data_IF_949510460864
#
_entry.id   IF_949510460864
#
_cell.length_a   1.000
_cell.length_b   1.000
_cell.length_c   1.000
_cell.angle_alpha   90.00
_cell.angle_beta   90.00
_cell.angle_gamma   90.00
#
_symmetry.space_group_name_H-M   'P 1'
#
loop_
_entity.id
_entity.type
_entity.pdbx_description
1 polymer ?
#
# COMPACT_ATOMS: atom_id res chain seq x y z
N UNK A 1 0.22 21.49 -10.03
CA UNK A 1 -1.46 21.33 -10.98
C UNK A 1 -2.42 22.01 -9.90
N UNK A 2 -3.49 22.02 -10.21
CA UNK A 2 -4.56 22.36 -9.55
C UNK A 2 -5.40 20.91 -9.07
N UNK A 3 -6.77 21.58 -8.45
CA UNK A 3 -7.33 20.41 -8.21
C UNK A 3 -8.42 19.89 -9.17
N UNK A 4 -9.04 21.08 -9.87
CA UNK A 4 -9.70 20.83 -11.11
C UNK A 4 -8.99 20.31 -12.48
N UNK A 5 -7.44 20.71 -12.59
CA UNK A 5 -7.02 19.54 -13.59
C UNK A 5 -6.76 18.37 -13.35
N UNK A 6 -6.49 17.99 -12.16
CA UNK A 6 -6.37 16.16 -12.01
C UNK A 6 -7.98 15.38 -11.93
N UNK A 7 -8.65 16.19 -11.80
CA UNK A 7 -10.50 16.05 -11.93
C UNK A 7 -10.94 15.50 -13.43
N UNK A 8 -10.32 16.89 -14.18
CA UNK A 8 -10.73 16.79 -15.60
C UNK A 8 -9.61 15.62 -16.56
N UNK A 9 -8.14 15.24 -15.30
CA UNK A 9 -7.63 14.20 -15.61
C UNK A 9 -8.28 12.62 -15.73
N UNK A 10 -8.80 12.37 -14.73
CA UNK A 10 -9.50 11.52 -14.20
C UNK A 10 -10.87 11.31 -15.48
N UNK A 11 -11.28 11.79 -15.57
CA UNK A 11 -12.60 12.11 -16.53
C UNK A 11 -11.40 12.16 -17.93
N UNK A 12 -11.00 12.57 -18.41
CA UNK A 12 -10.09 12.32 -20.01
C UNK A 12 -10.04 10.72 -19.53
N UNK A 13 -9.22 10.89 -18.61
CA UNK A 13 -9.27 8.82 -18.60
C UNK A 13 -10.04 7.38 -18.75
N UNK A 14 -11.49 8.33 -17.90
CA UNK A 14 -12.91 7.37 -18.12
C UNK A 14 -13.08 7.74 -19.27
N UNK A 15 -13.28 8.66 -20.59
CA UNK A 15 -13.57 8.84 -21.41
C UNK A 15 -13.03 8.16 -22.59
N UNK A 16 -11.53 7.93 -22.11
CA UNK A 16 -10.71 7.11 -23.20
C UNK A 16 -10.71 5.44 -22.69
N UNK A 17 -11.66 4.83 -21.75
CA UNK A 17 -12.15 3.54 -21.23
C UNK A 17 -10.48 3.10 -20.13
N UNK A 18 -10.53 3.90 -19.59
CA UNK A 18 -8.88 3.67 -18.65
C UNK A 18 -9.37 3.99 -17.19
N UNK A 19 -9.06 3.14 -16.27
CA UNK A 19 -9.33 3.12 -14.54
C UNK A 19 -8.37 4.00 -14.21
N UNK A 20 -8.31 5.06 -13.27
CA UNK A 20 -7.10 5.85 -12.36
C UNK A 20 -7.68 4.96 -10.77
N UNK A 21 -6.34 4.63 -11.32
CA UNK A 21 -5.71 3.87 -9.26
C UNK A 21 -5.04 5.24 -8.43
N UNK A 22 -5.12 5.52 -7.38
CA UNK A 22 -4.98 6.69 -6.20
C UNK A 22 -3.72 6.10 -5.93
N UNK A 23 -2.72 5.95 -5.69
CA UNK A 23 -1.31 5.35 -4.62
C UNK A 23 -1.35 6.59 -3.48
N UNK A 24 -1.70 5.83 -2.72
CA UNK A 24 -2.23 6.01 -0.79
C UNK A 24 -1.33 5.24 0.19
N UNK A 25 -0.56 6.69 1.03
CA UNK A 25 0.13 6.27 1.75
C UNK A 25 -0.02 6.47 3.23
N UNK A 26 -1.07 5.90 3.93
CA UNK A 26 -1.47 5.38 5.44
C UNK A 26 -0.27 5.11 6.30
N UNK A 27 0.92 4.83 5.67
CA UNK A 27 1.52 4.49 7.27
C UNK A 27 2.88 5.58 7.28
N UNK A 28 3.03 6.24 6.61
CA UNK A 28 3.83 7.94 7.81
C UNK A 28 3.94 8.68 6.13
N UNK A 29 4.27 10.11 6.93
CA UNK A 29 3.90 11.60 6.55
C UNK A 29 5.14 12.09 6.45
N UNK A 30 5.45 13.11 5.50
CA UNK A 30 6.75 13.75 5.25
C UNK A 30 6.64 14.76 6.68
N UNK A 31 8.15 15.39 6.87
CA UNK A 31 8.43 16.06 7.89
C UNK A 31 8.20 17.66 8.00
N UNK A 32 7.77 17.93 7.10
CA UNK A 32 8.10 19.61 6.50
C UNK A 32 7.55 20.42 7.06
N UNK A 33 7.75 22.00 7.43
CA UNK A 33 6.98 23.13 8.67
C UNK A 33 6.18 23.13 8.27
N UNK A 34 5.10 22.81 6.97
CA UNK A 34 3.84 23.13 6.96
C UNK A 34 3.23 21.62 7.27
N UNK A 35 3.90 20.37 7.89
CA UNK A 35 2.99 19.49 7.59
C UNK A 35 2.45 18.66 8.67
N UNK A 36 1.77 17.86 9.08
CA UNK A 36 1.65 17.14 10.09
C UNK A 36 2.32 16.96 11.46
N UNK A 37 3.60 16.48 11.24
CA UNK A 37 4.23 16.61 12.68
C UNK A 37 4.17 17.96 13.56
N UNK A 38 4.22 17.77 14.94
CA UNK A 38 3.28 18.64 15.80
C UNK A 38 2.51 19.32 15.20
N UNK A 39 2.25 18.95 15.15
CA UNK A 39 0.58 19.76 14.50
C UNK A 39 0.20 20.93 15.12
N UNK A 40 -0.02 20.41 16.83
CA UNK A 40 -0.72 21.63 17.34
C UNK A 40 0.40 21.64 18.97
N UNK A 41 1.90 21.85 18.63
CA UNK A 41 3.03 21.53 19.39
C UNK A 41 3.05 20.03 20.06
N UNK A 42 2.34 19.29 20.00
CA UNK A 42 2.19 17.78 20.50
C UNK A 42 2.27 16.55 19.44
N UNK A 43 2.49 15.44 19.67
CA UNK A 43 2.63 14.29 18.53
C UNK A 43 0.79 13.75 18.70
N UNK A 44 0.08 14.70 17.41
CA UNK A 44 -0.79 14.40 17.57
C UNK A 44 -1.09 13.37 16.36
N UNK A 45 -0.51 13.30 14.85
CA UNK A 45 -0.83 12.26 14.42
C UNK A 45 0.39 11.19 14.17
N UNK A 46 1.35 11.31 15.23
CA UNK A 46 2.41 10.05 15.09
C UNK A 46 3.11 9.93 16.25
N UNK A 47 3.36 8.71 16.26
CA UNK A 47 4.32 8.20 18.02
C UNK A 47 4.81 9.00 18.40
N UNK A 48 5.31 9.34 20.00
CA UNK A 48 6.00 10.38 20.66
C UNK A 48 7.50 9.85 20.65
N UNK A 49 7.70 8.46 20.36
CA UNK A 49 9.20 8.11 20.21
C UNK A 49 9.61 7.72 19.12
N UNK A 50 11.06 7.66 18.91
CA UNK A 50 12.00 7.58 17.93
C UNK A 50 11.61 6.21 17.38
N UNK A 51 11.61 5.12 17.77
CA UNK A 51 11.34 3.82 17.86
C UNK A 51 10.63 3.16 16.75
N UNK A 52 8.61 3.91 16.98
CA UNK A 52 8.31 3.57 16.46
C UNK A 52 7.51 4.52 15.09
N UNK A 53 8.19 5.77 16.07
CA UNK A 53 7.76 7.28 15.35
C UNK A 53 8.65 7.34 14.07
N UNK A 54 9.40 7.33 14.16
CA UNK A 54 10.07 7.89 12.56
C UNK A 54 10.83 6.42 11.93
N UNK A 55 10.30 6.60 10.37
CA UNK A 55 10.50 5.72 9.66
C UNK A 55 11.87 6.12 9.03
N UNK A 56 12.60 5.25 8.25
CA UNK A 56 13.93 4.74 7.87
C UNK A 56 14.31 6.11 6.77
N UNK A 57 13.20 6.51 6.22
CA UNK A 57 13.43 7.58 5.36
C UNK A 57 13.15 8.77 6.04
N UNK A 58 13.16 8.99 7.06
CA UNK A 58 12.87 10.22 7.66
C UNK A 58 11.83 11.14 7.72
N UNK A 59 10.56 10.16 7.93
CA UNK A 59 9.25 10.63 7.88
C UNK A 59 8.86 10.19 9.14
N UNK A 60 7.31 10.31 9.52
CA UNK A 60 6.71 10.25 10.63
C UNK A 60 6.11 9.28 10.48
N UNK A 61 5.96 8.43 11.41
CA UNK A 61 4.75 7.08 10.94
C UNK A 61 3.58 7.50 11.72
N UNK A 62 2.09 7.33 10.98
CA UNK A 62 0.70 7.32 11.30
C UNK A 62 0.85 6.50 12.79
N UNK A 63 0.47 7.07 14.06
CA UNK A 63 -0.66 6.67 14.84
C UNK A 63 -2.02 6.01 15.31
N UNK A 64 -2.00 4.56 14.43
CA UNK A 64 -3.05 3.73 13.95
C UNK A 64 -3.99 3.68 15.19
N UNK A 65 -3.73 3.71 16.40
CA UNK A 65 -4.46 3.31 17.71
C UNK A 65 -5.34 4.67 17.77
N UNK A 66 -5.15 6.08 17.70
CA UNK A 66 -6.12 6.92 17.64
C UNK A 66 -7.15 6.95 16.44
N UNK A 67 -8.17 6.87 17.20
CA UNK A 67 -9.47 6.50 16.21
C UNK A 67 -9.54 8.25 15.01
N UNK A 68 -8.91 9.30 15.79
CA UNK A 68 -8.74 10.69 15.33
C UNK A 68 -7.83 10.01 14.22
N UNK A 69 -7.07 9.72 13.78
CA UNK A 69 -5.95 9.53 12.71
C UNK A 69 -6.91 8.02 12.10
N UNK A 70 -7.15 7.29 12.51
CA UNK A 70 -7.66 6.34 11.66
C UNK A 70 -8.96 6.66 10.60
N UNK A 71 -9.93 7.81 10.87
CA UNK A 71 -10.94 8.32 10.57
C UNK A 71 -10.38 10.03 9.48
N UNK A 72 -9.28 10.64 9.88
CA UNK A 72 -8.40 11.15 8.63
C UNK A 72 -7.85 10.20 7.96
N UNK A 73 -7.42 9.06 7.60
CA UNK A 73 -7.17 8.52 6.85
C UNK A 73 -7.97 7.89 5.61
N UNK A 74 -8.86 7.50 6.98
CA UNK A 74 -10.17 6.95 5.88
C UNK A 74 -11.26 8.26 5.37
N UNK A 75 -11.10 9.39 5.96
CA UNK A 75 -11.84 10.87 5.43
C UNK A 75 -10.84 10.49 3.94
N UNK A 76 -9.25 10.78 4.16
CA UNK A 76 -8.92 11.24 2.72
C UNK A 76 -8.77 10.20 1.63
N UNK A 77 -9.04 8.77 1.80
CA UNK A 77 -9.07 7.86 0.84
C UNK A 77 -10.62 7.79 0.20
N UNK A 78 -11.56 8.19 1.67
CA UNK A 78 -13.07 8.53 0.58
C UNK A 78 -13.16 9.69 0.07
N UNK A 79 -12.43 10.73 0.34
CA UNK A 79 -12.40 12.00 -0.56
C UNK A 79 -11.46 11.83 -2.29
N UNK A 80 -10.97 10.79 -2.65
CA UNK A 80 -10.37 10.67 -3.27
C UNK A 80 -11.68 9.65 -4.27
N UNK A 81 -12.20 8.94 -4.09
CA UNK A 81 -12.81 8.07 -4.58
C UNK A 81 -14.30 8.61 -4.60
N UNK A 82 -14.49 9.66 -3.70
CA UNK A 82 -15.81 10.20 -3.90
C UNK A 82 -15.51 11.39 -5.22
N UNK A 83 -14.70 12.18 -4.42
CA UNK A 83 -14.78 13.99 -5.23
C UNK A 83 -13.87 13.87 -6.55
N UNK A 84 -12.76 12.83 -6.28
CA UNK A 84 -12.04 12.51 -7.73
C UNK A 84 -12.28 11.56 -8.73
N UNK A 85 -13.34 10.19 -8.46
CA UNK A 85 -13.97 9.69 -9.16
C UNK A 85 -12.38 8.68 -9.46
N UNK A 86 -11.29 8.41 -8.67
CA UNK A 86 -10.63 7.72 -8.88
C UNK A 86 -11.16 6.11 -8.56
N UNK A 87 -10.67 4.79 -9.47
CA UNK A 87 -11.51 3.71 -9.72
C UNK A 87 -11.22 2.90 -8.32
N UNK A 88 -9.90 2.83 -7.43
CA UNK A 88 -9.24 2.41 -6.83
C UNK A 88 -8.51 2.64 -6.13
N UNK A 89 -7.69 2.39 -4.80
CA UNK A 89 -6.22 2.86 -4.59
C UNK A 89 -5.42 1.93 -4.07
N UNK A 90 -4.27 1.92 -4.73
CA UNK A 90 -3.17 0.95 -3.99
C UNK A 90 -2.17 1.78 -2.62
N UNK A 91 -2.42 0.72 -2.06
CA UNK A 91 -1.89 1.31 -0.41
C UNK A 91 -0.43 0.69 -0.50
N UNK A 92 0.64 1.76 -0.22
CA UNK A 92 1.67 1.90 0.02
C UNK A 92 2.58 1.27 1.30
N UNK A 93 2.99 0.52 0.89
CA UNK A 93 4.02 -0.07 2.20
C UNK A 93 3.29 -1.08 3.38
N UNK A 94 1.98 -1.99 3.14
CA UNK A 94 1.34 -1.82 4.11
C UNK A 94 2.36 -3.05 4.87
N UNK A 95 2.87 -3.77 4.53
CA UNK A 95 4.19 -4.60 5.15
C UNK A 95 4.21 -3.70 6.80
N UNK A 96 4.59 -2.18 6.51
CA UNK A 96 5.15 -1.93 7.54
C UNK A 96 3.70 -1.40 9.02
N UNK A 97 2.51 -1.64 8.37
CA UNK A 97 0.93 -1.74 8.80
C UNK A 97 1.12 -3.23 9.67
N UNK A 98 1.76 -4.00 8.79
CA UNK A 98 1.26 -5.70 9.22
C UNK A 98 2.52 -6.01 10.33
N UNK A 99 3.77 -5.39 10.51
CA UNK A 99 4.27 -5.70 11.55
C UNK A 99 5.04 -4.26 11.69
N UNK A 100 5.65 -4.38 13.26
CA UNK A 100 6.47 -2.85 13.56
C UNK A 100 7.47 -2.39 12.85
N UNK A 101 7.82 -1.49 12.29
CA UNK A 101 8.49 -0.87 11.17
C UNK A 101 9.01 -1.95 10.32
N UNK A 102 8.02 -2.95 9.56
CA UNK A 102 8.04 -3.67 8.49
C UNK A 102 8.95 -5.08 9.26
N UNK A 103 9.00 -5.03 10.01
CA UNK A 103 10.02 -6.02 10.60
C UNK A 103 9.49 -7.27 11.75
N UNK A 104 9.19 -8.51 10.96
CA UNK A 104 8.44 -9.23 11.24
C UNK A 104 9.19 -9.86 12.92
N UNK A 105 9.93 -9.87 13.19
CA UNK A 105 11.09 -10.21 14.54
C UNK A 105 10.48 -9.41 15.22
N UNK A 106 10.16 -8.14 15.51
CA UNK A 106 9.25 -6.86 16.47
C UNK A 106 7.61 -7.19 16.55
N UNK A 107 7.18 -8.32 15.42
CA UNK A 107 5.82 -9.12 16.26
C UNK A 107 5.05 -7.84 15.08
N UNK A 108 3.31 -8.32 15.05
CA UNK A 108 2.94 -7.87 14.11
C UNK A 108 1.99 -6.46 15.06
N UNK A 109 1.53 -5.44 14.40
CA UNK A 109 0.76 -4.49 15.15
C UNK A 109 -0.58 -4.29 14.83
N UNK A 110 -0.99 -5.04 15.87
CA UNK A 110 -2.61 -5.74 16.09
C UNK A 110 -3.65 -4.24 15.97
N UNK A 111 -3.00 -2.81 15.87
CA UNK A 111 -3.80 -1.95 16.30
C UNK A 111 -4.08 -1.37 14.77
N UNK A 112 -2.84 -1.51 13.97
CA UNK A 112 -2.72 -1.38 12.29
C UNK A 112 -3.52 -2.60 11.63
N UNK A 113 -3.67 -4.08 11.94
CA UNK A 113 -4.68 -4.32 11.70
C UNK A 113 -5.92 -4.41 11.63
N UNK A 114 -6.37 -4.00 12.90
CA UNK A 114 -7.15 -3.71 12.88
C UNK A 114 -7.97 -2.22 12.14
N UNK A 115 -7.18 -1.42 12.24
CA UNK A 115 -6.95 -0.22 10.96
C UNK A 115 -7.92 -0.40 10.15
N UNK A 116 -6.69 -1.76 8.82
CA UNK A 116 -6.82 -1.66 7.87
C UNK A 116 -7.94 -2.71 7.45
N UNK A 117 -8.43 -3.64 8.33
CA UNK A 117 -9.93 -4.17 8.63
C UNK A 117 -11.00 -3.34 8.08
N UNK A 118 -10.93 -2.43 8.72
CA UNK A 118 -12.24 -1.32 9.19
C UNK A 118 -11.89 -0.73 7.86
N UNK A 119 -10.77 0.12 7.37
CA UNK A 119 -10.56 1.10 6.43
C UNK A 119 -10.99 0.13 5.30
N UNK A 120 -10.66 -1.09 4.94
CA UNK A 120 -10.88 -1.60 3.59
C UNK A 120 -12.34 -2.01 3.88
N UNK A 121 -12.91 -2.41 4.61
CA UNK A 121 -14.38 -2.66 4.92
C UNK A 121 -15.21 -1.57 4.79
N UNK A 122 -15.58 -0.43 5.51
CA UNK A 122 -15.81 0.61 5.02
C UNK A 122 -15.65 1.85 3.70
N UNK A 123 -14.68 1.28 3.15
CA UNK A 123 -14.34 1.84 1.30
C UNK A 123 -14.98 0.65 0.45
N UNK A 124 -14.87 -0.53 0.92
CA UNK A 124 -15.87 -1.25 0.05
C UNK A 124 -17.26 -1.35 0.28
N UNK A 125 -18.04 -0.96 1.45
CA UNK A 125 -19.08 -0.43 1.50
C UNK A 125 -20.09 0.57 0.95
N UNK A 126 -18.62 1.38 0.78
CA UNK A 126 -19.54 2.63 0.41
C UNK A 126 -18.85 3.00 -1.09
N UNK A 127 -18.03 2.27 -1.87
CA UNK A 127 -17.69 2.33 -3.30
C UNK A 127 -17.13 0.61 -3.40
N UNK A 128 -18.40 -0.28 -3.73
CA UNK A 128 -18.20 -1.58 -3.61
C UNK A 128 -17.51 -1.97 -5.01
N UNK A 129 -17.35 -1.01 -6.28
CA UNK A 129 -16.58 -1.63 -7.35
C UNK A 129 -15.15 -0.77 -7.52
N UNK A 130 -15.18 -0.06 -6.32
CA UNK A 130 -13.25 0.57 -6.16
C UNK A 130 -12.35 -0.51 -5.81
N UNK A 131 -11.57 -0.54 -6.05
CA UNK A 131 -10.23 -1.72 -6.44
C UNK A 131 -9.41 -1.48 -5.23
N UNK A 132 -9.12 -2.23 -4.40
CA UNK A 132 -8.21 -2.26 -3.44
C UNK A 132 -6.67 -3.15 -3.62
N UNK A 133 -5.77 -2.48 -3.72
CA UNK A 133 -4.47 -2.83 -4.07
C UNK A 133 -3.45 -2.50 -2.69
N UNK A 134 -2.80 -3.42 -2.08
CA UNK A 134 -1.61 -3.91 -1.18
C UNK A 134 -0.47 -4.52 -1.99
N UNK A 135 0.31 -3.17 -1.68
CA UNK A 135 1.70 -3.51 -1.67
C UNK A 135 2.28 -3.82 -0.26
N UNK A 136 2.77 -5.27 -0.36
CA UNK A 136 3.25 -6.13 1.06
C UNK A 136 3.97 -6.77 0.32
N UNK A 137 5.43 -7.07 0.62
CA UNK A 137 6.31 -7.77 0.71
C UNK A 137 6.64 -8.81 1.85
N UNK A 138 5.30 -8.80 2.62
CA UNK A 138 5.16 -10.17 3.51
C UNK A 138 4.91 -11.36 3.32
N UNK A 139 5.43 -12.67 3.96
CA UNK A 139 4.54 -13.61 3.82
C UNK A 139 3.38 -13.88 4.99
N UNK A 140 2.84 -12.52 5.34
CA UNK A 140 1.41 -12.53 6.11
C UNK A 140 0.57 -12.83 5.21
N UNK A 141 -0.47 -13.91 5.94
CA UNK A 141 -1.79 -14.88 5.62
C UNK A 141 -3.17 -13.84 4.76
N UNK A 142 -3.73 -13.91 4.27
CA UNK A 142 -5.20 -13.27 4.20
C UNK A 142 -4.85 -11.99 4.06
N UNK A 143 -4.09 -11.69 3.23
CA UNK A 143 -4.01 -10.02 2.65
C UNK A 143 -5.21 -9.76 1.43
N UNK A 144 -5.30 -10.82 1.02
CA UNK A 144 -6.51 -10.44 -0.26
C UNK A 144 -7.80 -11.10 0.40
N UNK A 145 -7.86 -12.28 1.74
CA UNK A 145 -8.97 -12.99 2.15
C UNK A 145 -9.54 -11.62 2.51
N UNK A 146 -11.38 -11.99 2.58
CA UNK A 146 -12.02 -10.78 3.20
C UNK A 146 -12.02 -10.97 4.67
N UNK A 147 -12.57 -10.02 5.26
CA UNK A 147 -13.04 -9.08 6.35
C UNK A 147 -13.22 -10.36 7.48
N UNK A 148 -14.48 -10.66 6.76
CA UNK A 148 -15.73 -11.15 7.61
C UNK A 148 -14.69 -13.19 7.66
N UNK A 149 -14.09 -13.13 7.18
CA UNK A 149 -13.23 -14.91 7.23
C UNK A 149 -11.69 -14.45 8.43
N UNK A 150 -11.24 -12.74 8.73
CA UNK A 150 -10.48 -12.73 9.21
C UNK A 150 -9.44 -12.13 8.30
N UNK A 151 -9.40 -11.93 6.77
CA UNK A 151 -8.67 -11.62 6.22
C UNK A 151 -8.63 -9.76 6.31
N UNK A 152 -7.15 -9.63 5.71
CA UNK A 152 -7.22 -8.08 5.58
C UNK A 152 -8.31 -7.04 4.47
N UNK A 153 -9.07 -8.04 4.12
CA UNK A 153 -9.91 -7.10 2.79
C UNK A 153 -9.59 -6.74 2.00
N UNK A 154 -8.16 -6.62 1.29
CA UNK A 154 -7.54 -6.07 -0.27
C UNK A 154 -8.33 -7.09 -0.99
N UNK A 155 -8.68 -6.16 -2.22
CA UNK A 155 -8.96 -7.31 -4.27
C UNK A 155 -7.68 -8.04 -4.10
N UNK A 156 -6.45 -7.07 -4.17
CA UNK A 156 -5.37 -7.74 -4.60
C UNK A 156 -4.32 -7.41 -4.05
N UNK A 157 -2.92 -8.17 -4.12
CA UNK A 157 -1.74 -7.75 -3.59
C UNK A 157 -0.41 -8.15 -4.46
N UNK A 158 0.32 -6.81 -4.70
CA UNK A 158 1.33 -6.74 -5.35
C UNK A 158 2.36 -8.46 -5.21
N UNK A 159 2.41 -8.76 -6.55
CA UNK A 159 3.31 -9.85 -5.99
C UNK A 159 5.20 -9.18 -6.59
N UNK A 160 5.47 -8.68 -5.49
CA UNK A 160 7.15 -8.42 -5.45
C UNK A 160 8.05 -9.13 -5.52
N UNK A 161 7.64 -10.56 -5.04
CA UNK A 161 8.94 -11.94 -5.54
C UNK A 161 8.63 -12.30 -6.60
N UNK A 162 7.78 -11.87 -7.42
CA UNK A 162 8.13 -12.24 -8.92
C UNK A 162 8.80 -11.08 -9.74
N UNK A 163 8.25 -9.69 -9.33
CA UNK A 163 8.85 -8.42 -9.80
C UNK A 163 10.43 -8.86 -9.51
N UNK A 164 10.92 -8.97 -8.49
CA UNK A 164 11.93 -9.06 -8.29
C UNK A 164 12.95 -9.96 -8.91
N UNK A 165 12.44 -10.88 -8.54
CA UNK A 165 12.73 -12.59 -9.60
C UNK A 165 13.01 -12.16 -10.81
N UNK A 166 12.30 -11.81 -11.38
CA UNK A 166 11.73 -11.18 -13.16
C UNK A 166 12.94 -10.33 -13.67
N UNK A 167 13.18 -9.72 -12.73
CA UNK A 167 14.26 -8.34 -12.78
C UNK A 167 15.48 -8.67 -12.94
N UNK A 168 15.87 -9.95 -11.89
CA UNK A 168 16.73 -10.40 -11.56
C UNK A 168 17.18 -11.38 -13.12
N UNK A 169 16.47 -11.84 -13.14
CA UNK A 169 16.49 -12.96 -14.58
C UNK A 169 16.80 -12.08 -15.65
N UNK A 170 16.30 -10.94 -15.95
CA UNK A 170 16.57 -10.19 -17.13
C UNK A 170 17.72 -9.13 -16.99
N UNK A 171 18.38 -8.80 -16.36
CA UNK A 171 19.54 -8.37 -15.64
C UNK A 171 20.93 -9.55 -15.39
N UNK A 172 20.19 -10.54 -15.54
CA UNK A 172 21.22 -12.12 -16.33
C UNK A 172 21.62 -11.60 -17.49
N UNK A 173 23.28 -12.41 -17.67
CA UNK A 173 23.08 -12.07 -19.19
C UNK A 173 22.75 -13.36 -20.06
N UNK A 174 22.67 -12.84 -21.10
CA UNK A 174 22.08 -14.74 -21.57
C UNK A 174 22.56 -15.75 -21.90
N UNK A 175 23.95 -15.93 -21.57
CA UNK A 175 24.78 -17.35 -21.77
C UNK A 175 24.52 -18.00 -20.27
N UNK A 176 24.04 -17.02 -19.35
CA UNK A 176 23.62 -17.95 -17.53
C UNK A 176 22.03 -18.08 -17.41
N UNK A 177 21.34 -17.16 -18.73
CA UNK A 177 19.79 -17.40 -18.43
C UNK A 177 19.45 -18.66 -17.89
N UNK A 178 20.04 -19.97 -18.84
CA UNK A 178 19.56 -21.17 -18.66
C UNK A 178 19.62 -21.88 -17.14
N UNK A 179 20.78 -21.31 -16.90
CA UNK A 179 20.72 -21.42 -15.22
C UNK A 179 19.76 -20.80 -14.03
N UNK A 180 19.23 -19.70 -14.20
CA UNK A 180 18.29 -19.00 -13.94
C UNK A 180 17.41 -19.09 -13.87
N UNK A 181 16.86 -19.66 -14.81
CA UNK A 181 14.68 -20.01 -15.39
C UNK A 181 14.07 -19.99 -14.27
N UNK A 182 14.56 -20.86 -13.26
CA UNK A 182 13.60 -20.90 -12.21
C UNK A 182 12.91 -19.77 -11.46
N UNK A 183 13.81 -19.03 -11.61
CA UNK A 183 13.24 -17.15 -11.02
C UNK A 183 12.26 -17.02 -11.99
N UNK A 184 11.80 -17.32 -13.11
CA UNK A 184 10.77 -16.69 -13.45
C UNK A 184 9.64 -17.68 -13.44
N UNK A 185 9.72 -19.16 -12.75
CA UNK A 185 8.44 -20.00 -12.47
C UNK A 185 8.57 -20.43 -10.71
N UNK A 186 9.04 -19.87 -9.88
CA UNK A 186 9.40 -19.06 -8.42
C UNK A 186 7.85 -19.20 -7.94
N UNK A 187 7.53 -18.09 -8.58
CA UNK A 187 6.02 -17.22 -7.85
C UNK A 187 5.02 -18.43 -8.28
N UNK A 188 4.80 -19.54 -8.81
CA UNK A 188 4.12 -20.65 -8.93
C UNK A 188 3.89 -21.55 -7.83
N UNK A 189 5.07 -21.18 -6.89
CA UNK A 189 4.90 -22.16 -5.60
C UNK A 189 3.76 -21.80 -4.73
N UNK A 190 3.70 -20.16 -4.42
CA UNK A 190 2.94 -19.31 -3.62
C UNK A 190 2.14 -18.52 -4.29
N UNK A 191 2.10 -18.80 -5.73
CA UNK A 191 0.83 -17.86 -6.61
C UNK A 191 -1.08 -18.09 -6.21
N UNK A 192 -0.99 -19.89 -5.19
CA UNK A 192 -2.39 -19.46 -4.93
C UNK A 192 -2.35 -19.10 -3.63
N UNK A 193 -1.73 -18.90 -2.86
CA UNK A 193 -2.17 -17.98 -1.19
C UNK A 193 -2.60 -17.37 -1.54
N UNK A 194 -2.33 -16.25 -2.44
CA UNK A 194 -3.70 -14.84 -2.48
C UNK A 194 -3.78 -14.30 -4.09
N UNK A 195 -4.55 -13.20 -4.05
CA UNK A 195 -4.99 -12.57 -5.56
C UNK A 195 -3.89 -11.84 -5.93
N UNK A 196 -3.00 -12.20 -6.17
CA UNK A 196 -1.66 -11.59 -6.87
C UNK A 196 -1.52 -10.76 -8.08
N UNK A 197 -1.05 -9.30 -8.43
CA UNK A 197 -1.40 -8.64 -9.16
C UNK A 197 0.29 -8.92 -9.35
N UNK A 198 0.75 -8.96 -10.69
CA UNK A 198 2.07 -8.97 -11.67
C UNK A 198 2.57 -7.52 -12.21
N UNK A 199 2.88 -6.94 -11.35
CA UNK A 199 3.46 -5.56 -11.76
C UNK A 199 4.98 -5.25 -11.75
N UNK A 200 5.35 -4.16 -12.43
CA UNK A 200 6.85 -3.58 -12.83
C UNK A 200 6.65 -2.19 -12.01
N UNK A 201 7.18 -1.80 -10.45
CA UNK A 201 7.61 -1.14 -9.91
C UNK A 201 8.62 0.32 -10.60
N UNK A 202 8.03 1.73 -10.99
CA UNK A 202 9.26 2.29 -11.54
C UNK A 202 10.15 2.45 -10.60
N UNK A 203 10.43 2.67 -9.00
CA UNK A 203 11.22 2.34 -8.25
C UNK A 203 12.74 1.01 -8.13
N UNK A 204 11.87 -0.27 -8.61
CA UNK A 204 12.56 -1.15 -8.89
C UNK A 204 13.05 -1.08 -10.05
N UNK A 205 12.42 -0.72 -11.44
CA UNK A 205 13.04 -0.78 -12.95
C UNK A 205 13.87 0.10 -13.28
N UNK A 206 14.14 1.07 -12.20
CA UNK A 206 14.86 2.72 -12.85
C UNK A 206 15.91 2.94 -11.81
N UNK A 207 15.53 2.24 -10.35
CA UNK A 207 16.66 2.14 -9.54
C UNK A 207 17.45 0.53 -9.14
N UNK A 208 16.94 -0.11 -9.44
CA UNK A 208 16.66 -1.62 -9.02
C UNK A 208 18.67 -2.26 -9.22
#
# INVERSE_FOLDING_TARGET
>A
GTPDKLMKFVDMMHQAGIGVIMDFVPVHFAVDGYGLKLYDGTPLYEYDNKDTGESEWGSCNFIHSRREVQCFLQSAANYWLEEYHFDGIRMDAVSRLIYWQGDESRGVNDTAIDFLKAFNLGLKQRHPTAMLIAEDSTAYPGVTEPVWKGGLGFDYKWDLGWMHDTLEYFQTGPEYRSRDYHKLTFSMVYFWNERYMLEYCHDEVVHG
#
